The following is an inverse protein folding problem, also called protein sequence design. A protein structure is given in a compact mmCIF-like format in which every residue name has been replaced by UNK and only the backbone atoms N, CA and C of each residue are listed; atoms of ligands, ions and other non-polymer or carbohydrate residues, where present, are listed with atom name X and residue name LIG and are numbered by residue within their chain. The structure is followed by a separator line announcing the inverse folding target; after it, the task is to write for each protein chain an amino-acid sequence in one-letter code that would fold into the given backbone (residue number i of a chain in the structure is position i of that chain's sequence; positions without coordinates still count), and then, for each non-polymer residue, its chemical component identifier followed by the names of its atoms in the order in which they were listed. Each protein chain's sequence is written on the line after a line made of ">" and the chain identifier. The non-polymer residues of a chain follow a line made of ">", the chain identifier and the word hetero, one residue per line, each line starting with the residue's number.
data_IF_816448400495
#
_entry.id   IF_816448400495
#
_cell.length_a   1.000
_cell.length_b   1.000
_cell.length_c   1.000
_cell.angle_alpha   90.00
_cell.angle_beta   90.00
_cell.angle_gamma   90.00
#
_symmetry.space_group_name_H-M   'P 1'
#
loop_
_entity.id
_entity.type
_entity.pdbx_description
1 polymer ?
#
# COMPACT_ATOMS: atom_id res chain seq x y z
N UNK A 1 1.47 2.61 -66.39
CA UNK A 1 1.29 3.42 -64.87
C UNK A 1 1.87 2.32 -64.34
N UNK A 2 2.99 3.07 -63.09
CA UNK A 2 3.91 2.23 -62.44
C UNK A 2 3.83 2.09 -60.90
N UNK A 3 4.59 1.05 -60.53
CA UNK A 3 5.20 1.10 -59.15
C UNK A 3 3.92 0.59 -58.08
N UNK A 4 4.72 -0.69 -57.86
CA UNK A 4 4.87 -1.54 -56.14
C UNK A 4 5.78 -1.09 -55.39
N UNK A 5 5.67 -0.96 -54.25
CA UNK A 5 6.62 -0.47 -53.31
C UNK A 5 6.92 -1.51 -53.18
N UNK A 6 8.99 -1.88 -53.26
CA UNK A 6 9.71 -1.94 -52.93
C UNK A 6 10.00 -2.46 -50.99
N UNK A 7 10.00 -3.44 -50.21
CA UNK A 7 9.79 -3.53 -48.93
C UNK A 7 11.21 -3.49 -49.09
N UNK A 8 11.99 -2.51 -48.23
CA UNK A 8 13.44 -2.45 -47.91
C UNK A 8 14.07 -4.18 -47.35
N UNK A 9 14.57 -4.92 -47.70
CA UNK A 9 15.34 -5.79 -47.27
C UNK A 9 16.60 -5.03 -46.46
N UNK A 10 16.28 -5.66 -44.88
CA UNK A 10 16.74 -5.14 -43.98
C UNK A 10 18.48 -5.88 -43.89
N UNK A 11 19.18 -5.60 -44.21
CA UNK A 11 21.20 -5.45 -44.75
C UNK A 11 21.21 -6.41 -43.09
N UNK A 12 21.35 -8.23 -42.69
CA UNK A 12 22.27 -7.98 -41.82
C UNK A 12 23.70 -7.43 -41.88
N UNK A 13 23.90 -6.90 -40.86
CA UNK A 13 25.70 -6.39 -40.95
C UNK A 13 25.87 -7.24 -39.98
N UNK A 14 26.94 -8.16 -40.67
CA UNK A 14 27.72 -8.89 -39.68
C UNK A 14 29.16 -8.30 -39.12
N UNK A 15 29.30 -8.77 -37.92
CA UNK A 15 30.78 -9.18 -37.25
C UNK A 15 31.36 -7.75 -37.03
N UNK A 16 31.70 -7.28 -36.14
CA UNK A 16 32.96 -6.56 -35.65
C UNK A 16 33.74 -6.87 -34.50
N UNK A 17 34.78 -6.88 -34.42
CA UNK A 17 35.66 -8.01 -33.63
C UNK A 17 35.44 -7.46 -32.21
N UNK A 18 35.87 -8.88 -31.66
CA UNK A 18 35.98 -8.85 -30.12
C UNK A 18 37.69 -8.62 -29.44
N UNK A 19 38.11 -7.73 -28.44
CA UNK A 19 39.09 -7.71 -27.61
C UNK A 19 39.84 -6.39 -26.77
N UNK A 20 39.15 -6.42 -25.43
CA UNK A 20 40.34 -6.26 -24.60
C UNK A 20 39.61 -6.78 -23.28
N UNK A 21 40.12 -7.84 -22.20
CA UNK A 21 39.91 -7.81 -21.29
C UNK A 21 40.63 -6.26 -19.75
N UNK A 22 40.09 -5.67 -19.43
CA UNK A 22 40.77 -4.82 -18.47
C UNK A 22 40.84 -5.27 -16.87
N UNK A 23 42.23 -5.76 -16.98
CA UNK A 23 42.42 -6.18 -15.55
C UNK A 23 41.80 -5.27 -14.21
N UNK A 24 41.38 -5.19 -13.13
CA UNK A 24 41.53 -4.83 -11.90
C UNK A 24 40.32 -5.01 -11.15
N UNK A 25 39.79 -5.87 -10.39
CA UNK A 25 38.74 -5.25 -9.02
C UNK A 25 39.27 -7.27 -8.17
N UNK A 26 39.96 -6.53 -7.06
CA UNK A 26 39.93 -7.70 -5.84
C UNK A 26 39.18 -8.15 -5.49
N UNK A 27 38.41 -8.98 -5.41
CA UNK A 27 37.42 -9.89 -4.38
C UNK A 27 37.80 -9.68 -3.24
N UNK A 28 36.51 -9.60 -2.24
CA UNK A 28 36.64 -9.42 -1.13
C UNK A 28 36.95 -10.39 -0.15
N UNK A 29 37.58 -10.62 1.10
CA UNK A 29 37.68 -12.10 1.71
C UNK A 29 36.30 -11.89 2.13
N UNK A 30 35.62 -13.21 2.45
CA UNK A 30 34.88 -13.14 3.02
C UNK A 30 35.02 -13.31 5.24
N UNK A 31 34.68 -12.90 5.67
CA UNK A 31 34.98 -12.75 7.18
C UNK A 31 34.05 -14.04 7.70
N UNK A 32 35.27 -15.08 8.75
CA UNK A 32 34.84 -16.00 9.13
C UNK A 32 33.14 -15.46 10.60
N UNK A 33 32.17 -16.17 10.28
CA UNK A 33 31.43 -16.34 11.34
C UNK A 33 31.41 -17.07 12.37
N UNK A 34 31.45 -16.49 13.79
CA UNK A 34 31.52 -17.55 15.23
C UNK A 34 30.47 -18.37 15.26
N UNK A 35 30.45 -19.53 15.24
CA UNK A 35 29.32 -20.69 15.02
C UNK A 35 28.91 -20.26 16.65
N UNK A 36 27.23 -21.49 16.54
CA UNK A 36 26.53 -21.61 17.77
C UNK A 36 27.24 -22.26 19.11
N UNK A 37 27.26 -21.63 20.15
CA UNK A 37 27.99 -22.49 21.31
C UNK A 37 26.74 -23.01 21.79
N UNK A 38 26.87 -24.57 21.61
CA UNK A 38 25.59 -25.37 22.59
C UNK A 38 26.27 -26.37 23.25
N UNK A 39 25.04 -25.36 24.56
CA UNK A 39 25.59 -26.10 25.99
C UNK A 39 23.97 -26.18 25.96
N UNK A 40 23.58 -27.97 26.17
CA UNK A 40 23.96 -29.11 27.49
C UNK A 40 22.82 -28.84 28.58
N UNK A 41 22.01 -29.87 28.83
CA UNK A 41 21.20 -30.01 29.52
C UNK A 41 21.92 -30.67 30.62
N UNK A 42 21.27 -30.84 31.72
CA UNK A 42 21.36 -32.54 32.35
C UNK A 42 19.82 -32.50 33.01
N UNK A 43 19.22 -33.61 32.59
CA UNK A 43 18.30 -34.65 33.58
C UNK A 43 18.74 -35.54 34.53
N UNK A 44 18.45 -35.98 34.80
CA UNK A 44 17.04 -36.57 35.43
C UNK A 44 17.28 -36.88 37.70
N UNK A 45 16.42 -36.50 38.62
CA UNK A 45 16.37 -37.10 39.93
C UNK A 45 14.74 -37.41 40.40
N UNK A 46 14.98 -38.99 40.27
CA UNK A 46 13.21 -39.61 40.63
C UNK A 46 12.92 -39.31 42.25
N UNK A 47 12.38 -39.69 42.69
CA UNK A 47 11.36 -38.76 44.05
C UNK A 47 11.05 -40.35 45.23
N UNK A 48 11.92 -39.34 46.65
CA UNK A 48 11.50 -40.42 47.68
C UNK A 48 10.51 -39.90 48.24
N UNK A 49 10.44 -40.33 49.35
CA UNK A 49 8.71 -39.97 50.20
C UNK A 49 8.49 -39.57 51.63
N UNK A 50 8.10 -38.49 52.18
CA UNK A 50 7.26 -38.46 53.02
C UNK A 50 8.58 -36.99 53.74
N UNK A 51 7.72 -35.94 54.67
CA UNK A 51 6.88 -36.05 55.59
C UNK A 51 5.25 -34.67 54.99
N UNK A 52 4.49 -34.91 55.88
CA UNK A 52 3.28 -34.13 55.68
C UNK A 52 3.59 -32.56 55.03
N UNK A 53 3.22 -31.86 54.36
CA UNK A 53 3.07 -30.56 54.43
C UNK A 53 1.37 -30.34 54.37
N UNK A 54 1.24 -29.23 55.24
CA UNK A 54 -0.04 -28.63 55.36
C UNK A 54 -1.04 -28.29 54.39
N UNK A 55 -2.38 -28.43 54.67
CA UNK A 55 -3.58 -28.43 53.43
C UNK A 55 -3.52 -26.97 53.05
N UNK A 56 -3.52 -26.76 51.44
CA UNK A 56 -3.71 -25.67 50.66
C UNK A 56 -4.54 -24.91 50.75
N UNK A 57 -4.35 -23.50 50.57
CA UNK A 57 -5.38 -22.32 50.91
C UNK A 57 -6.23 -22.27 49.68
N UNK A 58 -7.78 -21.89 50.06
CA UNK A 58 -8.42 -21.93 49.10
C UNK A 58 -8.40 -21.30 47.41
N UNK A 59 -8.65 -21.70 46.30
CA UNK A 59 -8.81 -21.66 45.26
C UNK A 59 -8.83 -19.83 44.44
N UNK A 60 -8.46 -19.26 44.57
CA UNK A 60 -8.55 -17.89 43.82
C UNK A 60 -8.98 -17.64 42.35
N UNK A 61 -10.40 -17.29 42.51
CA UNK A 61 -10.26 -17.30 40.50
C UNK A 61 -9.89 -16.31 40.11
N UNK A 62 -9.52 -17.42 38.56
CA UNK A 62 -8.88 -16.63 37.41
C UNK A 62 -9.55 -15.65 36.88
N UNK A 63 -8.67 -14.62 36.61
CA UNK A 63 -9.57 -13.45 35.60
C UNK A 63 -9.72 -14.03 34.13
N UNK A 64 -11.01 -13.78 34.15
CA UNK A 64 -10.81 -14.36 32.52
C UNK A 64 -10.84 -13.84 31.55
N UNK A 65 -10.18 -14.37 30.28
CA UNK A 65 -9.44 -13.38 29.05
C UNK A 65 -9.88 -11.97 28.85
N UNK A 66 -9.69 -11.21 29.19
CA UNK A 66 -10.25 -9.84 28.49
C UNK A 66 -10.71 -10.14 27.00
N UNK A 67 -11.95 -10.41 26.99
CA UNK A 67 -12.50 -10.10 25.31
C UNK A 67 -11.87 -8.48 24.73
N UNK A 68 -11.16 -8.47 23.54
CA UNK A 68 -11.23 -7.31 23.13
C UNK A 68 -12.06 -5.71 23.43
N UNK A 69 -12.13 -5.02 24.29
CA UNK A 69 -12.99 -3.92 24.27
C UNK A 69 -13.42 -3.81 22.33
N UNK A 70 -14.56 -3.91 21.74
CA UNK A 70 -15.21 -2.79 20.91
C UNK A 70 -14.17 -1.25 21.27
N UNK A 71 -13.74 -1.33 20.58
CA UNK A 71 -13.56 0.44 20.26
C UNK A 71 -14.78 0.84 20.22
N UNK A 72 -14.72 1.50 21.23
CA UNK A 72 -15.54 3.06 21.91
C UNK A 72 -16.04 4.31 20.28
N UNK A 73 -17.04 3.90 19.78
CA UNK A 73 -16.84 5.32 18.29
C UNK A 73 -16.72 6.17 18.63
N UNK A 74 -15.47 7.05 19.33
CA UNK A 74 -14.85 7.87 19.21
C UNK A 74 -15.23 9.17 18.44
N UNK A 75 -16.09 10.12 18.95
CA UNK A 75 -16.58 11.24 18.16
C UNK A 75 -15.67 11.57 16.96
N UNK A 76 -16.23 11.19 15.72
CA UNK A 76 -15.78 11.29 14.39
C UNK A 76 -15.22 12.72 13.88
N UNK A 77 -14.04 13.00 14.79
CA UNK A 77 -13.80 14.10 13.89
C UNK A 77 -13.44 13.73 12.55
N UNK A 78 -14.25 15.17 11.70
CA UNK A 78 -13.70 15.20 10.21
C UNK A 78 -12.19 14.74 9.97
N UNK A 79 -12.17 14.11 8.59
CA UNK A 79 -10.90 13.66 8.47
C UNK A 79 -10.34 14.91 8.20
N UNK A 80 -8.69 14.73 8.53
CA UNK A 80 -8.02 16.23 8.49
C UNK A 80 -7.80 16.25 6.76
N UNK A 81 -7.81 17.07 6.36
CA UNK A 81 -7.81 17.49 4.52
C UNK A 81 -6.47 18.16 4.92
N UNK A 82 -5.63 17.17 3.75
CA UNK A 82 -4.35 17.99 3.11
C UNK A 82 -4.00 18.67 1.55
N UNK A 83 -3.92 19.23 1.11
CA UNK A 83 -4.34 19.29 -0.38
C UNK A 83 -2.20 19.59 -0.58
N UNK A 84 -2.16 18.80 -1.77
CA UNK A 84 -1.22 18.72 -2.56
C UNK A 84 -1.10 19.50 -3.58
N UNK A 85 -0.64 20.61 -4.00
CA UNK A 85 -0.87 21.45 -5.35
C UNK A 85 -0.06 20.55 -6.20
N UNK A 86 -0.48 20.18 -7.40
CA UNK A 86 -0.16 19.59 -8.44
C UNK A 86 -0.69 19.75 -10.15
N UNK A 87 -0.35 20.06 -11.48
CA UNK A 87 -1.50 20.05 -12.09
C UNK A 87 -2.02 18.86 -12.34
N UNK A 88 -3.18 18.71 -13.48
CA UNK A 88 -3.68 17.74 -13.89
C UNK A 88 -3.02 16.35 -13.95
N UNK A 89 -2.06 17.11 -14.94
CA UNK A 89 -0.60 15.85 -15.80
C UNK A 89 0.13 15.42 -14.57
N UNK A 90 0.38 15.62 -13.09
CA UNK A 90 1.44 15.80 -12.42
C UNK A 90 0.41 14.97 -10.98
N UNK A 91 -1.03 14.86 -10.78
CA UNK A 91 -1.41 14.34 -9.57
C UNK A 91 -1.20 13.19 -9.51
N UNK A 92 -1.05 12.21 -10.25
CA UNK A 92 -0.72 11.14 -9.84
C UNK A 92 0.63 10.73 -9.34
N UNK A 93 1.51 11.67 -10.13
CA UNK A 93 2.85 11.24 -9.61
C UNK A 93 2.99 11.92 -8.14
N UNK A 94 2.28 12.93 -7.82
CA UNK A 94 2.12 13.91 -6.71
C UNK A 94 1.49 12.96 -5.65
N UNK A 95 0.06 11.61 -5.89
CA UNK A 95 -0.31 10.72 -4.96
C UNK A 95 0.29 9.88 -4.66
N UNK A 96 1.54 9.17 -5.56
CA UNK A 96 2.58 8.23 -6.00
C UNK A 96 3.29 8.15 -4.28
N UNK A 97 4.10 9.69 -4.87
CA UNK A 97 5.20 10.06 -3.45
C UNK A 97 4.19 10.57 -2.24
N UNK A 98 2.97 10.78 -2.53
CA UNK A 98 2.35 10.36 -0.74
C UNK A 98 2.13 9.43 -0.15
N UNK A 99 1.80 8.11 -1.06
CA UNK A 99 1.86 6.84 -0.65
C UNK A 99 3.01 6.44 -0.61
N UNK A 100 4.16 6.72 -1.02
CA UNK A 100 5.70 6.08 -0.51
C UNK A 100 6.12 6.66 0.65
N UNK A 101 5.69 8.28 1.24
CA UNK A 101 5.65 8.85 2.12
C UNK A 101 5.01 8.26 3.46
N UNK A 102 3.37 8.30 3.32
CA UNK A 102 2.55 7.57 4.02
C UNK A 102 3.63 6.22 4.68
N UNK A 103 3.94 5.17 3.55
CA UNK A 103 4.97 3.74 3.81
C UNK A 103 5.65 4.07 4.45
N UNK A 104 6.96 4.91 4.15
CA UNK A 104 7.90 5.31 5.27
C UNK A 104 7.87 5.75 6.29
N UNK A 105 6.83 6.39 6.63
CA UNK A 105 6.10 6.51 7.86
C UNK A 105 5.77 5.87 8.63
N UNK A 106 5.92 4.03 8.11
CA UNK A 106 5.01 3.31 9.07
C UNK A 106 3.28 3.21 8.91
N UNK A 107 2.90 3.80 7.77
CA UNK A 107 1.26 3.52 7.50
C UNK A 107 1.18 2.03 6.46
N UNK A 108 0.17 1.44 7.77
CA UNK A 108 0.23 -0.25 7.05
C UNK A 108 -0.65 0.43 5.77
N UNK A 109 -0.28 -0.60 4.85
CA UNK A 109 -0.69 -0.40 3.36
C UNK A 109 -2.39 -0.63 3.01
N UNK A 110 -2.84 -1.47 3.62
CA UNK A 110 -4.31 -1.68 3.87
C UNK A 110 -5.13 -0.43 4.26
N UNK A 111 -4.36 0.13 5.07
CA UNK A 111 -4.69 1.04 5.57
C UNK A 111 -4.87 2.47 4.00
N UNK A 112 -4.77 2.88 3.06
CA UNK A 112 -4.77 3.48 2.24
C UNK A 112 -5.25 2.98 0.97
N UNK A 113 -6.09 4.07 1.23
CA UNK A 113 -7.22 3.96 -0.77
C UNK A 113 -6.58 5.23 -1.78
N UNK A 114 -6.05 4.45 -3.16
CA UNK A 114 -6.00 5.78 -3.37
C UNK A 114 -7.18 5.82 -4.64
N UNK A 115 -7.51 7.05 -4.82
CA UNK A 115 -8.83 7.24 -6.45
C UNK A 115 -7.82 8.15 -7.12
N UNK A 116 -8.73 7.65 -8.38
CA UNK A 116 -8.28 8.47 -9.52
C UNK A 116 -8.83 9.13 -10.56
N UNK A 117 -9.50 10.67 -10.82
CA UNK A 117 -10.70 11.15 -11.27
C UNK A 117 -10.89 10.84 -12.87
N UNK A 118 -9.43 11.10 -13.33
CA UNK A 118 -8.94 11.10 -14.80
C UNK A 118 -8.41 9.38 -15.26
N UNK A 119 -7.16 9.56 -15.98
CA UNK A 119 -6.53 7.79 -16.17
C UNK A 119 -6.64 6.95 -14.95
N UNK A 120 -6.95 6.09 -15.18
CA UNK A 120 -6.77 4.85 -14.22
C UNK A 120 -5.34 5.04 -13.88
N UNK A 121 -4.70 4.83 -12.75
CA UNK A 121 -3.35 4.55 -12.25
C UNK A 121 -3.07 2.92 -12.60
N UNK A 122 -1.64 3.05 -13.58
CA UNK A 122 -1.28 1.89 -14.07
C UNK A 122 -0.69 0.76 -13.34
N UNK A 123 -0.76 0.65 -12.16
CA UNK A 123 -0.65 -0.32 -11.73
C UNK A 123 -1.96 -1.14 -11.46
N UNK A 124 -3.03 -0.19 -11.44
CA UNK A 124 -4.43 -0.62 -11.27
C UNK A 124 -5.02 -1.57 -12.57
N UNK A 125 -4.27 -0.58 -13.57
CA UNK A 125 -4.67 -1.08 -15.16
C UNK A 125 -4.04 -2.83 -15.54
N UNK A 126 -2.71 -2.92 -14.94
CA UNK A 126 -2.13 -3.77 -14.89
C UNK A 126 -2.93 -5.11 -14.38
N UNK A 127 -2.79 -4.75 -13.06
CA UNK A 127 -4.00 -5.76 -12.00
C UNK A 127 -5.26 -6.06 -12.72
N UNK A 128 -5.58 -5.30 -13.04
CA UNK A 128 -7.08 -5.41 -13.78
C UNK A 128 -7.11 -6.17 -14.76
N UNK A 129 -5.82 -6.54 -15.32
CA UNK A 129 -6.17 -7.22 -16.89
C UNK A 129 -5.89 -8.38 -16.55
N UNK A 130 -5.37 -9.15 -15.18
CA UNK A 130 -4.90 -10.48 -14.80
C UNK A 130 -6.86 -10.82 -14.20
N UNK A 131 -7.74 -9.90 -14.17
CA UNK A 131 -9.48 -10.36 -14.05
C UNK A 131 -9.70 -9.17 -12.66
N UNK A 132 -10.77 -8.45 -13.38
CA UNK A 132 -11.60 -8.45 -12.11
C UNK A 132 -12.13 -8.25 -10.74
N UNK A 133 -12.28 -9.98 -10.80
CA UNK A 133 -13.05 -10.47 -9.47
C UNK A 133 -11.69 -10.73 -8.59
N UNK A 134 -10.59 -11.15 -9.70
CA UNK A 134 -9.63 -10.87 -8.43
C UNK A 134 -8.89 -9.61 -8.06
N UNK A 135 -8.58 -8.96 -8.51
CA UNK A 135 -8.74 -7.47 -8.41
C UNK A 135 -9.60 -6.83 -7.50
N UNK A 136 -10.72 -7.35 -6.79
CA UNK A 136 -11.49 -6.21 -5.92
C UNK A 136 -11.38 -7.60 -5.10
N UNK A 137 -11.29 -8.51 -4.85
CA UNK A 137 -11.19 -9.71 -3.84
C UNK A 137 -9.74 -9.09 -3.06
N UNK A 138 -8.39 -8.26 -3.46
CA UNK A 138 -7.59 -7.48 -2.69
C UNK A 138 -8.21 -6.35 -2.40
N UNK A 139 -9.15 -6.07 -2.41
CA UNK A 139 -9.75 -4.51 -1.86
C UNK A 139 -10.84 -5.14 -0.35
N UNK A 140 -11.38 -5.89 -1.06
CA UNK A 140 -11.82 -7.21 0.47
C UNK A 140 -11.04 -7.61 1.25
N UNK A 141 -9.75 -8.31 0.71
CA UNK A 141 -8.60 -8.50 1.58
C UNK A 141 -8.28 -7.27 2.71
N UNK A 142 -7.60 -6.22 1.95
CA UNK A 142 -7.42 -5.31 2.59
C UNK A 142 -5.66 -5.23 3.36
N UNK A 143 -4.88 -6.46 2.41
CA UNK A 143 -3.63 -6.44 2.79
C UNK A 143 -2.73 -5.42 2.19
N UNK A 144 -2.99 -4.63 1.29
CA UNK A 144 -2.69 -3.83 0.64
C UNK A 144 -2.95 -2.10 -0.19
N UNK A 145 -1.77 -1.26 -1.15
CA UNK A 145 -2.59 -0.38 -1.09
C UNK A 145 -4.23 -0.43 -2.19
N UNK A 146 -4.53 -0.11 -2.08
CA UNK A 146 -6.20 -0.39 -2.69
C UNK A 146 -5.89 0.76 -3.85
N UNK A 147 -6.03 0.72 -5.22
CA UNK A 147 -6.48 1.84 -6.36
C UNK A 147 -7.58 1.68 -6.74
N UNK A 148 -8.39 3.06 -7.47
CA UNK A 148 -9.60 3.08 -7.93
C UNK A 148 -9.73 4.12 -8.67
N UNK A 149 -10.20 3.81 -9.93
CA UNK A 149 -10.54 4.96 -10.74
C UNK A 149 -12.17 5.73 -10.29
N UNK A 150 -12.82 6.79 -10.56
CA UNK A 150 -13.75 7.55 -10.58
C UNK A 150 -15.11 6.66 -10.57
N UNK A 151 -15.62 5.73 -11.71
CA UNK A 151 -16.22 5.30 -11.96
C UNK A 151 -16.82 4.12 -11.17
N UNK A 152 -15.50 3.83 -10.06
CA UNK A 152 -15.77 2.53 -9.38
C UNK A 152 -15.72 3.21 -7.75
N UNK A 153 -15.24 4.80 -7.73
CA UNK A 153 -15.70 5.09 -6.39
C UNK A 153 -16.57 4.70 -5.34
N UNK A 154 -18.21 4.71 -5.57
CA UNK A 154 -18.92 3.87 -4.57
C UNK A 154 -19.07 2.71 -4.15
N UNK A 155 -18.03 1.74 -5.01
CA UNK A 155 -17.81 0.35 -4.91
C UNK A 155 -16.51 0.61 -2.87
N UNK A 156 -15.96 1.52 -3.10
CA UNK A 156 -14.32 1.49 -2.16
C UNK A 156 -15.37 1.43 -0.83
N UNK A 157 -14.66 1.00 0.07
CA UNK A 157 -14.76 0.70 1.31
C UNK A 157 -13.79 1.90 2.34
N UNK A 158 -14.51 2.61 3.28
CA UNK A 158 -13.82 3.19 4.00
C UNK A 158 -12.36 3.11 4.68
N UNK A 159 -11.84 4.09 4.49
CA UNK A 159 -10.24 3.52 5.01
C UNK A 159 -9.31 4.31 5.65
N UNK A 160 -8.53 4.32 6.49
CA UNK A 160 -8.27 5.29 7.65
C UNK A 160 -7.49 6.54 6.72
N UNK A 161 -7.00 6.39 5.61
CA UNK A 161 -6.67 7.39 4.50
C UNK A 161 -7.04 7.28 3.22
N UNK A 162 -7.33 7.83 2.69
CA UNK A 162 -7.93 8.34 1.38
C UNK A 162 -7.01 9.14 0.57
N UNK A 163 -6.24 9.15 -0.40
CA UNK A 163 -5.51 9.74 -1.45
C UNK A 163 -6.49 9.96 -2.81
N UNK A 164 -6.66 10.95 -3.42
CA UNK A 164 -7.40 10.97 -4.88
C UNK A 164 -6.62 12.34 -5.54
N UNK A 165 -6.15 11.43 -6.59
CA UNK A 165 -5.45 12.37 -7.60
C UNK A 165 -6.38 12.86 -8.81
N UNK A 166 -6.42 14.16 -9.02
CA UNK A 166 -7.56 15.12 -9.86
C UNK A 166 -6.66 15.16 -10.74
N UNK A 167 -6.49 14.26 -11.58
CA UNK A 167 -5.51 13.71 -12.59
C UNK A 167 -6.59 13.77 -13.98
N UNK A 168 -7.52 14.90 -14.49
CA UNK A 168 -8.34 15.21 -15.20
C UNK A 168 -9.11 16.04 -15.19
N UNK A 169 -10.36 16.57 -15.65
CA UNK A 169 -11.69 17.28 -15.61
C UNK A 169 -12.19 17.39 -14.76
N UNK A 170 -12.42 18.25 -13.89
CA UNK A 170 -13.40 18.09 -12.89
C UNK A 170 -15.35 18.35 -12.99
N UNK A 171 -15.50 17.47 -13.56
CA UNK A 171 -16.75 16.43 -14.01
C UNK A 171 -17.48 16.07 -12.83
N UNK A 172 -18.85 15.94 -13.05
CA UNK A 172 -19.57 14.99 -12.36
C UNK A 172 -18.52 14.16 -11.63
N UNK A 173 -18.42 13.00 -12.29
CA UNK A 173 -17.42 12.15 -11.97
C UNK A 173 -16.52 11.96 -10.73
N UNK A 174 -15.84 13.14 -11.32
CA UNK A 174 -14.50 13.96 -10.20
C UNK A 174 -15.49 14.24 -9.29
N UNK A 175 -16.62 15.22 -9.24
CA UNK A 175 -17.52 15.51 -8.12
C UNK A 175 -17.62 14.58 -7.29
N UNK A 176 -18.34 13.40 -7.65
CA UNK A 176 -18.36 12.19 -6.81
C UNK A 176 -17.52 11.49 -6.36
N UNK A 177 -16.18 11.68 -6.95
CA UNK A 177 -15.14 10.51 -6.85
C UNK A 177 -14.64 11.43 -5.23
N UNK A 178 -14.57 12.91 -4.96
CA UNK A 178 -14.09 13.77 -4.21
C UNK A 178 -15.25 13.69 -3.33
N UNK A 179 -16.56 13.59 -3.00
CA UNK A 179 -17.47 13.62 -2.71
C UNK A 179 -17.23 12.48 -1.68
N UNK A 180 -17.17 11.37 -2.38
CA UNK A 180 -17.00 9.36 -1.52
C UNK A 180 -15.42 9.95 -0.67
N UNK A 181 -14.25 10.15 -2.01
CA UNK A 181 -13.05 10.11 -0.33
C UNK A 181 -13.28 10.54 0.74
N UNK A 182 -14.08 11.75 0.69
CA UNK A 182 -14.17 12.87 1.88
C UNK A 182 -14.92 11.98 3.00
N UNK A 183 -15.88 11.03 2.42
CA UNK A 183 -16.94 10.14 3.26
C UNK A 183 -16.02 8.92 3.67
N UNK A 184 -15.55 8.17 2.87
CA UNK A 184 -14.54 7.10 3.20
C UNK A 184 -13.16 7.31 3.71
N UNK A 185 -12.68 8.41 3.97
CA UNK A 185 -11.53 8.79 4.70
C UNK A 185 -11.85 8.86 6.15
N UNK A 186 -11.14 8.30 6.89
CA UNK A 186 -11.64 7.85 8.65
C UNK A 186 -10.63 9.05 9.26
N UNK A 187 -9.54 9.13 8.64
CA UNK A 187 -8.71 10.03 9.76
C UNK A 187 -7.91 10.80 8.66
N UNK A 188 -7.76 11.01 7.42
CA UNK A 188 -6.55 11.41 6.34
C UNK A 188 -7.38 11.34 4.87
N UNK A 189 -7.43 12.52 4.70
CA UNK A 189 -7.50 12.61 2.79
C UNK A 189 -6.63 13.87 2.35
N UNK A 190 -6.16 13.22 1.66
CA UNK A 190 -4.88 13.98 0.88
C UNK A 190 -5.81 13.90 -0.69
N UNK A 191 -5.76 15.42 -0.91
CA UNK A 191 -6.36 15.61 -2.41
C UNK A 191 -4.45 16.56 -3.38
N UNK A 192 -4.61 15.56 -4.11
CA UNK A 192 -3.17 15.99 -5.33
C UNK A 192 -3.88 16.34 -6.74
N UNK A 193 -4.02 18.01 -6.75
CA UNK A 193 -4.42 18.50 -8.05
C UNK A 193 -4.33 19.99 -7.89
N UNK A 194 -5.07 20.82 -8.65
CA UNK A 194 -5.24 21.79 -8.83
C UNK A 194 -5.88 22.49 -7.79
N UNK A 195 -5.44 23.48 -6.83
CA UNK A 195 -6.03 24.19 -5.85
C UNK A 195 -7.09 24.99 -6.50
N UNK A 196 -7.38 25.47 -7.58
CA UNK A 196 -8.73 26.19 -7.83
C UNK A 196 -9.74 25.33 -7.89
N UNK A 197 -9.75 24.61 -9.12
CA UNK A 197 -11.35 23.72 -9.14
C UNK A 197 -10.97 22.61 -7.65
N UNK A 198 -10.12 22.46 -7.19
CA UNK A 198 -10.34 21.44 -5.94
C UNK A 198 -10.76 21.96 -4.86
N UNK A 199 -10.66 23.49 -4.73
CA UNK A 199 -11.01 24.64 -3.52
C UNK A 199 -12.76 24.67 -3.77
N UNK A 200 -13.04 24.94 -4.83
CA UNK A 200 -14.03 25.42 -5.78
C UNK A 200 -15.46 24.15 -5.31
N UNK A 201 -14.93 22.91 -5.48
CA UNK A 201 -16.03 21.73 -5.02
C UNK A 201 -15.71 21.41 -3.51
N UNK A 202 -14.36 21.41 -3.11
CA UNK A 202 -14.71 21.46 -1.32
C UNK A 202 -15.59 22.63 -0.68
N UNK A 203 -15.48 23.75 -1.35
CA UNK A 203 -16.05 25.08 0.18
C UNK A 203 -17.65 24.67 -0.68
N UNK A 204 -18.19 24.07 -2.03
CA UNK A 204 -19.05 24.73 -2.20
C UNK A 204 -20.34 23.52 -1.46
N UNK A 205 -19.59 23.04 -0.56
CA UNK A 205 -20.33 21.66 0.75
C UNK A 205 -20.29 22.54 2.47
N UNK A 206 -20.08 23.83 1.91
CA UNK A 206 -19.63 24.44 3.52
C UNK A 206 -20.78 25.04 3.80
#
# INVERSE_FOLDING_TARGET
>A
MPLIPEEPQIHESAQGPRATPATGRTASTPRPVPGPRTAAMPRPGRPGPGPARPAPPAQRPHPAPVRPKAAVPENRSAPQLQLIPAPADGALAAADEAVDLLLDSGRAPGDILVLTTGEQHPWATHELSFGEAAYWAQHEAGDDVFFAGAAAADRVKPRPVVIIAVNGAVDDAATRALATARRTAGALLIVCGDPQPVNAVLGAGV
#
